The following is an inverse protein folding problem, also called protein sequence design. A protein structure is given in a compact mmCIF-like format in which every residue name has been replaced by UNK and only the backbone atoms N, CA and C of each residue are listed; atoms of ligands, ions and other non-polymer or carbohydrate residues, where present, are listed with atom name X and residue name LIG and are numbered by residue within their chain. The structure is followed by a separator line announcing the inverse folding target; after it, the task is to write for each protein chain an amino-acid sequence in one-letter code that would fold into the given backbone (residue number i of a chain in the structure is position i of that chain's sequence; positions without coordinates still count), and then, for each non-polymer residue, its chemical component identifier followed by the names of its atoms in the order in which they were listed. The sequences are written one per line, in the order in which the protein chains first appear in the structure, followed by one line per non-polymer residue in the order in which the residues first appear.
data_IF_763068689890
#
_entry.id   IF_763068689890
#
_cell.length_a   1.000
_cell.length_b   1.000
_cell.length_c   1.000
_cell.angle_alpha   90.00
_cell.angle_beta   90.00
_cell.angle_gamma   90.00
#
_symmetry.space_group_name_H-M   'P 1'
#
loop_
_entity.id
_entity.type
_entity.pdbx_description
1 polymer ?
#
# COMPACT_ATOMS: atom_id res chain seq x y z
N UNK A 1 25.23 -33.01 7.24
CA UNK A 1 23.86 -33.14 7.59
C UNK A 1 23.60 -31.76 7.59
N UNK A 2 22.38 -30.86 7.05
CA UNK A 2 21.82 -29.53 7.09
C UNK A 2 20.84 -29.87 8.53
N UNK A 3 21.37 -29.72 9.88
CA UNK A 3 20.21 -29.94 10.76
C UNK A 3 19.42 -28.75 10.03
N UNK A 4 17.96 -28.61 9.78
CA UNK A 4 16.92 -27.99 9.95
C UNK A 4 16.71 -27.05 10.91
N UNK A 5 17.74 -26.02 11.21
CA UNK A 5 17.79 -24.91 11.69
C UNK A 5 16.31 -24.32 11.62
N UNK A 6 15.56 -24.48 12.03
CA UNK A 6 14.01 -23.81 11.70
C UNK A 6 14.48 -22.31 12.58
N UNK A 7 14.58 -21.04 11.62
CA UNK A 7 14.27 -20.20 12.03
C UNK A 7 13.25 -19.48 13.23
N UNK A 8 12.64 -20.38 12.60
CA UNK A 8 11.16 -19.97 13.88
C UNK A 8 11.11 -20.70 15.35
N UNK A 9 11.66 -22.02 14.87
CA UNK A 9 11.82 -22.55 16.31
C UNK A 9 13.23 -21.85 17.30
N UNK A 10 14.03 -21.49 16.23
CA UNK A 10 15.23 -20.82 17.15
C UNK A 10 14.81 -19.56 18.15
N UNK A 11 14.02 -18.99 17.41
CA UNK A 11 13.36 -17.78 18.42
C UNK A 11 12.18 -17.82 19.24
N UNK A 12 11.77 -19.09 19.37
CA UNK A 12 10.44 -19.72 19.74
C UNK A 12 9.34 -19.22 19.18
N UNK A 13 9.06 -18.90 18.03
CA UNK A 13 7.95 -18.29 17.78
C UNK A 13 6.95 -19.24 16.42
N UNK A 14 5.45 -19.20 16.67
CA UNK A 14 4.62 -19.77 15.29
C UNK A 14 5.28 -19.22 14.27
N UNK A 15 5.46 -20.20 13.16
CA UNK A 15 5.31 -20.09 11.97
C UNK A 15 4.19 -19.21 11.57
N UNK A 16 4.73 -17.94 10.78
CA UNK A 16 3.33 -16.66 10.13
C UNK A 16 3.34 -15.76 11.56
N UNK A 17 4.27 -15.93 12.54
CA UNK A 17 4.12 -14.68 13.83
C UNK A 17 4.52 -13.42 12.52
N UNK A 18 3.97 -12.37 13.59
CA UNK A 18 3.72 -11.01 12.70
C UNK A 18 5.07 -10.33 12.80
N UNK A 19 5.82 -9.61 12.01
CA UNK A 19 7.19 -9.56 11.98
C UNK A 19 7.74 -8.37 12.84
N UNK A 20 6.82 -7.62 13.31
CA UNK A 20 6.92 -6.60 14.76
C UNK A 20 6.94 -7.52 15.92
N UNK A 21 6.30 -8.97 15.88
CA UNK A 21 6.59 -9.67 17.22
C UNK A 21 8.09 -10.51 16.87
N UNK A 22 8.24 -10.57 16.03
CA UNK A 22 9.83 -11.16 15.35
C UNK A 22 10.69 -10.61 16.10
N UNK A 23 10.42 -9.14 16.05
CA UNK A 23 11.36 -7.91 15.79
C UNK A 23 11.73 -7.94 17.39
N UNK A 24 10.53 -8.00 18.24
CA UNK A 24 10.02 -7.82 19.25
C UNK A 24 11.13 -8.93 20.22
N UNK A 25 10.58 -10.30 20.21
CA UNK A 25 11.30 -11.34 20.38
C UNK A 25 12.51 -10.98 20.32
N UNK A 26 13.18 -11.26 19.04
CA UNK A 26 15.02 -10.64 18.75
C UNK A 26 15.41 -9.67 19.92
N UNK A 27 15.03 -8.96 20.08
CA UNK A 27 15.51 -7.91 21.10
C UNK A 27 15.36 -8.64 22.35
N UNK A 28 14.33 -9.17 22.56
CA UNK A 28 14.49 -9.64 24.19
C UNK A 28 15.59 -10.49 24.41
N UNK A 29 15.84 -11.61 23.27
CA UNK A 29 16.78 -12.35 23.40
C UNK A 29 17.96 -12.09 23.62
N UNK A 30 18.51 -11.19 22.41
CA UNK A 30 19.81 -10.31 22.91
C UNK A 30 19.88 -9.69 24.15
N UNK A 31 18.79 -8.88 24.29
CA UNK A 31 19.15 -8.42 26.15
C UNK A 31 19.47 -9.62 27.40
N UNK A 32 18.37 -11.20 26.67
CA UNK A 32 18.99 -12.17 27.88
C UNK A 32 20.05 -12.90 27.89
N UNK A 33 20.75 -12.50 26.60
CA UNK A 33 21.64 -13.75 26.52
C UNK A 33 23.05 -12.87 25.75
N UNK A 34 22.93 -11.71 26.77
CA UNK A 34 24.10 -10.74 26.28
C UNK A 34 25.46 -10.76 26.88
N UNK A 35 26.27 -10.80 26.01
CA UNK A 35 28.00 -11.76 26.45
C UNK A 35 28.58 -10.93 27.38
N UNK A 36 27.98 -9.65 27.25
CA UNK A 36 28.64 -8.81 28.46
C UNK A 36 28.34 -8.88 29.86
N UNK A 37 26.95 -10.01 30.50
CA UNK A 37 26.46 -10.61 31.59
C UNK A 37 27.40 -11.38 32.17
N UNK A 38 27.97 -11.99 31.51
CA UNK A 38 28.89 -12.93 31.70
C UNK A 38 30.55 -13.24 30.87
N UNK A 39 31.12 -11.94 32.08
CA UNK A 39 32.45 -11.41 31.02
C UNK A 39 33.11 -12.35 32.79
N UNK A 40 32.66 -12.35 33.55
CA UNK A 40 33.13 -13.18 35.16
C UNK A 40 33.53 -14.56 34.80
N UNK A 41 32.84 -15.01 33.40
CA UNK A 41 32.85 -16.83 33.22
C UNK A 41 33.01 -17.09 31.78
N UNK A 42 33.85 -17.36 31.52
CA UNK A 42 34.52 -17.27 30.26
C UNK A 42 34.34 -18.88 29.47
N UNK A 43 33.78 -19.48 29.69
CA UNK A 43 32.91 -20.97 29.28
C UNK A 43 31.16 -20.85 29.22
N UNK A 44 30.98 -19.76 30.02
CA UNK A 44 29.74 -19.25 29.62
C UNK A 44 29.57 -18.65 28.51
N UNK A 45 30.42 -17.25 28.80
CA UNK A 45 30.72 -16.54 27.01
C UNK A 45 30.55 -16.89 25.85
N UNK A 46 31.47 -17.82 25.79
CA UNK A 46 31.50 -18.71 24.67
C UNK A 46 30.01 -19.23 24.35
N UNK A 47 29.64 -19.67 25.43
CA UNK A 47 28.13 -20.39 25.38
C UNK A 47 27.05 -19.64 24.84
N UNK A 48 27.37 -18.42 25.32
CA UNK A 48 26.34 -17.26 24.99
C UNK A 48 26.23 -16.51 23.86
N UNK A 49 27.70 -16.49 23.47
CA UNK A 49 28.32 -15.87 22.05
C UNK A 49 27.89 -16.94 20.90
N UNK A 50 27.88 -18.22 21.00
CA UNK A 50 26.98 -19.06 20.27
C UNK A 50 25.68 -18.91 19.98
N UNK A 51 24.96 -19.14 21.18
CA UNK A 51 24.01 -18.49 21.03
C UNK A 51 23.04 -17.73 20.77
N UNK A 52 23.86 -16.54 20.80
CA UNK A 52 23.60 -14.94 19.83
C UNK A 52 23.63 -15.14 18.66
N UNK A 53 24.73 -15.86 18.44
CA UNK A 53 24.91 -15.76 16.79
C UNK A 53 23.37 -16.55 16.08
N UNK A 54 23.20 -17.90 17.01
CA UNK A 54 22.24 -18.79 16.00
C UNK A 54 21.22 -17.80 15.90
N UNK A 55 20.92 -16.61 17.28
CA UNK A 55 19.63 -16.33 17.21
C UNK A 55 19.67 -14.68 16.24
N UNK A 56 21.03 -14.12 15.93
CA UNK A 56 21.03 -13.19 14.60
C UNK A 56 20.98 -13.79 13.26
N UNK A 57 21.46 -15.30 13.08
CA UNK A 57 21.09 -16.06 11.77
C UNK A 57 19.72 -16.14 11.86
N UNK A 58 19.17 -16.78 12.88
CA UNK A 58 17.43 -16.45 12.08
C UNK A 58 16.86 -15.43 12.45
N UNK A 59 17.34 -14.68 12.61
CA UNK A 59 16.33 -13.35 12.41
C UNK A 59 16.64 -12.87 11.08
N UNK A 60 17.90 -13.10 10.96
CA UNK A 60 18.64 -12.76 9.16
C UNK A 60 17.65 -12.97 8.13
N UNK A 61 17.43 -14.18 8.51
CA UNK A 61 16.78 -15.41 7.96
C UNK A 61 15.55 -15.57 7.61
N UNK A 62 14.79 -15.36 8.71
CA UNK A 62 13.41 -14.67 8.27
C UNK A 62 12.97 -13.10 7.65
N UNK A 63 14.27 -12.22 7.83
CA UNK A 63 14.18 -10.89 7.38
C UNK A 63 14.52 -11.22 5.54
N UNK A 64 15.38 -11.98 5.42
CA UNK A 64 15.58 -12.11 3.84
C UNK A 64 13.97 -12.98 3.26
N UNK A 65 13.30 -13.67 4.23
CA UNK A 65 12.30 -14.45 3.43
C UNK A 65 11.11 -13.48 3.80
N UNK A 66 11.13 -12.03 4.35
CA UNK A 66 10.13 -11.22 4.34
C UNK A 66 10.63 -10.20 3.44
N UNK A 67 11.75 -9.69 3.28
CA UNK A 67 11.94 -8.81 2.09
C UNK A 67 11.70 -9.66 0.69
N UNK A 68 11.83 -11.22 0.12
CA UNK A 68 11.05 -11.76 -0.81
C UNK A 68 9.39 -11.60 -1.08
N UNK A 69 9.24 -11.66 0.31
CA UNK A 69 7.34 -11.80 0.26
C UNK A 69 7.07 -10.25 -0.22
N UNK A 70 8.19 -9.26 0.67
CA UNK A 70 7.48 -8.22 0.75
C UNK A 70 7.50 -7.25 -1.22
N UNK A 71 8.86 -7.57 -1.37
CA UNK A 71 9.07 -7.55 -2.70
C UNK A 71 8.30 -8.02 -3.48
N UNK A 72 6.95 -8.47 -3.41
CA UNK A 72 6.02 -8.70 -4.87
C UNK A 72 5.69 -7.28 -4.81
N UNK A 73 5.47 -6.89 -5.96
CA UNK A 73 4.83 -5.28 -5.53
C UNK A 73 3.79 -5.66 -5.36
N UNK A 74 3.23 -4.34 -3.95
CA UNK A 74 1.60 -4.37 -3.74
C UNK A 74 1.04 -3.93 -5.40
N UNK A 75 -0.04 -4.63 -5.67
CA UNK A 75 -0.56 -3.77 -6.97
C UNK A 75 -1.00 -2.59 -6.65
N UNK A 76 -0.52 -1.50 -7.22
CA UNK A 76 -0.16 0.03 -7.25
C UNK A 76 -2.12 -0.22 -6.72
N UNK A 77 -1.99 0.61 -5.74
CA UNK A 77 -3.54 1.07 -5.30
C UNK A 77 -4.05 1.78 -6.13
N UNK A 78 -5.47 0.96 -6.79
CA UNK A 78 -5.79 1.77 -8.35
C UNK A 78 -6.33 3.15 -7.51
N UNK A 79 -5.37 4.70 -7.79
CA UNK A 79 -6.04 5.68 -7.04
C UNK A 79 -7.83 5.26 -7.27
N UNK A 80 -8.67 5.61 -6.42
CA UNK A 80 -9.85 5.71 -6.08
C UNK A 80 -10.11 6.72 -7.27
N UNK A 81 -11.44 6.95 -8.21
CA UNK A 81 -11.68 7.85 -8.98
C UNK A 81 -12.65 8.72 -7.85
N UNK A 82 -12.46 10.02 -8.32
CA UNK A 82 -13.30 11.10 -6.90
C UNK A 82 -14.94 10.14 -7.47
N UNK A 83 -15.57 10.56 -6.13
CA UNK A 83 -16.90 10.32 -5.93
C UNK A 83 -18.02 10.89 -7.32
N UNK A 84 -17.21 12.01 -8.20
CA UNK A 84 -17.98 12.57 -9.10
C UNK A 84 -17.71 12.60 -10.77
N UNK A 85 -16.46 11.76 -10.90
CA UNK A 85 -16.36 11.81 -12.16
C UNK A 85 -17.17 11.37 -13.39
N UNK A 86 -17.98 12.57 -14.40
CA UNK A 86 -18.38 11.85 -15.13
C UNK A 86 -17.57 11.10 -16.66
N UNK A 87 -17.95 9.90 -16.45
CA UNK A 87 -16.96 9.51 -17.35
C UNK A 87 -16.93 9.75 -18.97
N UNK A 88 -18.16 10.70 -19.27
CA UNK A 88 -18.44 11.15 -20.88
C UNK A 88 -18.24 12.67 -21.27
N UNK A 89 -16.46 12.85 -20.71
CA UNK A 89 -16.56 14.40 -21.10
C UNK A 89 -16.73 14.60 -22.74
N UNK A 90 -17.69 14.03 -23.39
CA UNK A 90 -17.73 14.02 -24.85
C UNK A 90 -19.44 14.07 -25.22
N UNK A 91 -19.52 15.13 -26.11
CA UNK A 91 -21.00 15.72 -26.04
C UNK A 91 -21.53 14.34 -27.08
N UNK A 92 -22.74 14.06 -26.62
CA UNK A 92 -23.59 12.73 -27.42
C UNK A 92 -24.11 12.81 -28.55
N UNK A 93 -24.33 13.95 -28.75
CA UNK A 93 -24.48 14.56 -30.38
C UNK A 93 -23.62 14.61 -31.45
N UNK A 94 -22.55 14.99 -30.88
CA UNK A 94 -21.07 15.25 -31.52
C UNK A 94 -20.17 15.04 -31.62
N UNK A 95 -19.50 13.69 -30.81
CA UNK A 95 -18.66 13.14 -29.91
C UNK A 95 -17.33 13.66 -29.82
N UNK A 96 -17.56 15.14 -29.54
CA UNK A 96 -16.63 16.12 -29.36
C UNK A 96 -16.78 16.40 -27.86
N UNK A 97 -15.44 16.83 -27.35
CA UNK A 97 -15.12 17.21 -26.30
C UNK A 97 -16.54 18.49 -25.68
N UNK A 98 -17.12 18.17 -24.18
CA UNK A 98 -17.97 19.08 -23.87
C UNK A 98 -17.25 19.83 -22.80
N UNK A 99 -17.44 20.98 -22.84
CA UNK A 99 -16.78 22.52 -22.29
C UNK A 99 -17.74 22.79 -20.94
N UNK A 100 -19.20 22.46 -21.24
CA UNK A 100 -20.26 22.66 -20.19
C UNK A 100 -21.36 21.69 -20.61
N UNK A 101 -22.33 21.49 -19.19
CA UNK A 101 -23.22 21.30 -19.32
C UNK A 101 -24.50 21.61 -19.61
N UNK A 102 -26.01 20.94 -19.78
CA UNK A 102 -26.89 22.27 -19.45
C UNK A 102 -27.43 21.94 -18.11
N UNK A 103 -27.86 23.18 -17.65
CA UNK A 103 -28.15 23.46 -16.59
C UNK A 103 -30.01 22.53 -16.04
N UNK A 104 -30.76 22.39 -16.84
CA UNK A 104 -31.51 21.72 -16.91
C UNK A 104 -31.57 20.26 -16.82
N UNK A 105 -30.81 19.62 -17.33
CA UNK A 105 -30.96 18.25 -17.51
C UNK A 105 -29.48 17.62 -17.54
N UNK A 106 -28.18 18.41 -17.31
CA UNK A 106 -26.83 17.54 -17.23
C UNK A 106 -26.11 17.28 -18.15
N UNK A 107 -27.06 17.39 -18.84
CA UNK A 107 -26.30 16.88 -20.52
C UNK A 107 -24.70 17.76 -21.25
N UNK A 108 -24.14 16.67 -21.45
CA UNK A 108 -22.90 17.56 -21.86
C UNK A 108 -22.95 18.14 -23.70
N UNK A 109 -22.34 19.31 -23.26
CA UNK A 109 -22.28 20.43 -24.31
C UNK A 109 -20.86 20.60 -24.83
N UNK A 110 -20.74 20.45 -25.98
CA UNK A 110 -19.78 20.94 -27.18
C UNK A 110 -20.17 22.41 -27.42
N UNK A 111 -18.74 23.10 -27.87
CA UNK A 111 -18.92 24.05 -28.20
C UNK A 111 -19.82 24.46 -29.89
N UNK A 112 -20.00 23.21 -30.81
CA UNK A 112 -20.90 22.93 -31.36
C UNK A 112 -22.55 22.93 -30.60
N UNK A 113 -23.06 22.37 -30.15
CA UNK A 113 -24.06 22.40 -29.20
C UNK A 113 -24.67 23.90 -28.94
N UNK A 114 -23.43 24.69 -28.20
CA UNK A 114 -23.77 25.99 -27.51
C UNK A 114 -22.72 26.79 -27.93
N UNK A 115 -22.33 27.76 -28.88
CA UNK A 115 -21.36 28.36 -29.24
C UNK A 115 -20.88 29.23 -27.98
N UNK A 116 -22.30 29.66 -27.38
CA UNK A 116 -22.23 31.12 -27.02
C UNK A 116 -22.38 30.38 -25.26
N UNK A 117 -21.61 28.62 -24.95
CA UNK A 117 -21.65 28.51 -23.42
C UNK A 117 -22.85 29.16 -22.53
N UNK A 118 -23.86 28.70 -22.71
CA UNK A 118 -24.91 29.63 -22.20
C UNK A 118 -25.61 28.54 -20.99
N UNK A 119 -24.75 27.19 -21.38
CA UNK A 119 -25.31 26.19 -20.68
C UNK A 119 -27.09 25.48 -21.10
N UNK A 120 -27.63 26.06 -22.13
CA UNK A 120 -28.70 25.22 -22.43
C UNK A 120 -28.26 24.45 -23.61
N UNK A 121 -28.71 23.02 -23.80
CA UNK A 121 -28.72 22.16 -25.06
C UNK A 121 -30.22 22.24 -25.97
N UNK A 122 -29.71 21.54 -27.07
CA UNK A 122 -30.72 22.16 -28.34
C UNK A 122 -32.49 21.97 -27.60
N UNK A 123 -32.74 21.10 -26.84
CA UNK A 123 -33.83 20.59 -26.06
C UNK A 123 -34.21 21.68 -25.40
N UNK A 124 -33.51 22.24 -24.46
CA UNK A 124 -33.91 23.14 -23.74
C UNK A 124 -33.53 25.05 -24.31
N UNK A 125 -33.27 24.69 -25.33
CA UNK A 125 -32.95 26.18 -26.14
C UNK A 125 -33.55 27.69 -25.73
N UNK A 126 -35.31 27.13 -25.66
CA UNK A 126 -36.35 27.63 -25.55
C UNK A 126 -36.05 28.72 -23.88
N UNK A 127 -35.43 27.93 -23.18
CA UNK A 127 -35.66 28.56 -21.85
C UNK A 127 -34.47 29.67 -21.97
N UNK A 128 -33.67 29.98 -22.80
CA UNK A 128 -32.68 31.05 -22.75
C UNK A 128 -33.15 32.26 -23.00
N UNK A 129 -34.08 32.12 -23.37
CA UNK A 129 -35.20 33.62 -23.81
C UNK A 129 -35.39 34.02 -22.44
N UNK A 130 -35.68 33.54 -21.55
CA UNK A 130 -36.34 33.85 -19.76
C UNK A 130 -35.39 34.85 -19.06
N UNK A 131 -34.47 35.04 -19.40
CA UNK A 131 -33.48 35.62 -18.83
C UNK A 131 -32.99 36.88 -19.23
N UNK A 132 -34.07 38.31 -18.68
CA UNK A 132 -33.66 39.48 -19.32
C UNK A 132 -33.53 40.00 -17.86
#
# INVERSE_FOLDING_TARGET
MATLRDPWTILGLAPGTPWDAVRTRYVQLIRQHHPDRYADNPDEQRRQEELTKDIIWAYHELEKRQLKFSARPRPAARPSPPAWTPTRMTCARHGRWAVIFCTVCGEPLCTRCDSALTGFCPRHRSQRRGVH
#
